data_IF_111407838130
#
_entry.id   IF_111407838130
#
_cell.length_a   1.000
_cell.length_b   1.000
_cell.length_c   1.000
_cell.angle_alpha   90.00
_cell.angle_beta   90.00
_cell.angle_gamma   90.00
#
_symmetry.space_group_name_H-M   'P 1'
#
loop_
_entity.id
_entity.type
_entity.pdbx_description
1 polymer ?
#
# COMPACT_ATOMS: atom_id res chain seq x y z
N UNK A 1 15.66 7.61 -4.76
CA UNK A 1 14.86 9.31 -5.31
C UNK A 1 15.64 10.22 -5.08
N UNK A 2 16.26 11.36 -5.79
CA UNK A 2 15.59 12.26 -4.80
C UNK A 2 14.86 13.31 -5.38
N UNK A 3 14.22 13.91 -4.94
CA UNK A 3 13.14 15.12 -4.85
C UNK A 3 13.56 16.32 -3.85
N UNK A 4 13.35 16.99 -4.71
CA UNK A 4 13.73 18.52 -3.81
C UNK A 4 12.01 19.16 -3.46
N UNK A 5 11.47 19.22 -2.37
CA UNK A 5 10.08 19.46 -2.28
C UNK A 5 9.91 21.05 -1.65
N UNK A 6 9.29 21.78 -1.79
CA UNK A 6 8.78 23.18 -1.23
C UNK A 6 7.58 23.60 -1.55
N UNK A 7 7.29 24.28 -0.29
CA UNK A 7 5.61 24.52 0.16
C UNK A 7 5.82 26.26 -0.84
N UNK A 8 4.65 26.08 -1.49
CA UNK A 8 4.53 27.50 -2.03
C UNK A 8 3.10 28.08 -1.80
N UNK A 9 2.80 29.31 -0.97
CA UNK A 9 1.80 29.50 -1.31
C UNK A 9 1.16 30.80 -2.55
N UNK A 10 0.37 31.03 -3.64
CA UNK A 10 -0.08 31.29 -4.56
C UNK A 10 -0.58 32.36 -4.12
N UNK A 11 -0.74 33.23 -4.96
CA UNK A 11 -1.18 34.67 -4.95
C UNK A 11 -2.78 34.63 -4.57
N UNK A 12 -3.53 33.88 -4.92
CA UNK A 12 -4.80 33.33 -4.39
C UNK A 12 -5.09 32.94 -3.13
N UNK A 13 -3.98 32.72 -2.50
CA UNK A 13 -3.77 32.00 -1.05
C UNK A 13 -3.90 30.66 -1.73
N UNK A 14 -3.94 29.48 -2.39
CA UNK A 14 -3.95 28.47 -2.73
C UNK A 14 -2.47 27.82 -2.03
N UNK A 15 -2.29 26.89 -1.57
CA UNK A 15 -1.58 26.45 -0.88
C UNK A 15 -0.69 25.01 -1.79
N UNK A 16 0.48 25.24 -2.57
CA UNK A 16 0.70 23.65 -3.18
C UNK A 16 2.21 22.74 -2.94
N UNK A 17 2.62 22.11 -3.16
CA UNK A 17 3.77 21.17 -3.03
C UNK A 17 4.29 21.03 -4.42
N UNK A 18 5.64 22.18 -4.94
CA UNK A 18 6.19 22.04 -5.78
C UNK A 18 7.21 21.05 -5.49
N UNK A 19 7.63 19.75 -6.85
CA UNK A 19 8.56 19.29 -6.60
C UNK A 19 9.64 19.22 -7.52
N UNK A 20 10.73 19.08 -7.78
CA UNK A 20 11.71 18.52 -8.70
C UNK A 20 12.33 17.32 -8.67
N UNK A 21 12.69 16.22 -9.62
CA UNK A 21 12.56 15.53 -9.27
C UNK A 21 13.55 15.08 -10.87
N UNK A 22 14.54 13.90 -10.51
CA UNK A 22 15.75 13.73 -11.10
C UNK A 22 15.24 12.47 -12.30
N UNK A 23 13.73 11.97 -12.11
CA UNK A 23 12.88 11.05 -12.91
C UNK A 23 12.10 11.50 -12.96
N UNK A 24 10.56 11.32 -14.44
CA UNK A 24 9.47 11.81 -14.47
C UNK A 24 8.54 10.96 -13.74
N UNK A 25 7.41 11.90 -12.75
CA UNK A 25 6.59 11.41 -12.19
C UNK A 25 5.42 10.96 -12.90
N UNK A 26 5.13 9.52 -12.84
CA UNK A 26 3.74 9.26 -12.98
C UNK A 26 2.28 9.84 -12.36
N UNK A 27 1.92 10.83 -13.24
CA UNK A 27 0.42 11.56 -12.89
C UNK A 27 -0.32 10.81 -12.91
N UNK A 28 -0.50 9.68 -13.85
CA UNK A 28 -1.67 9.04 -14.28
C UNK A 28 -2.29 8.10 -13.01
N UNK A 29 -0.48 8.07 -12.12
CA UNK A 29 -1.18 6.72 -11.22
C UNK A 29 -1.58 7.48 -9.84
N UNK A 30 -1.57 8.58 -9.81
CA UNK A 30 -2.00 9.64 -9.13
C UNK A 30 -4.07 10.41 -9.50
N UNK A 31 -4.08 9.94 -10.67
CA UNK A 31 -5.04 10.50 -11.36
C UNK A 31 -6.18 9.12 -11.17
N UNK A 32 -5.46 7.96 -11.13
CA UNK A 32 -6.50 6.69 -10.90
C UNK A 32 -6.74 6.14 -9.71
N UNK A 33 -5.83 6.97 -8.50
CA UNK A 33 -6.11 7.18 -6.89
C UNK A 33 -6.64 7.70 -6.57
N UNK A 34 -7.01 9.09 -7.07
CA UNK A 34 -7.91 9.99 -7.52
C UNK A 34 -9.39 9.40 -7.33
N UNK A 35 -9.50 9.15 -8.66
CA UNK A 35 -10.66 8.98 -9.20
C UNK A 35 -11.19 7.93 -8.22
N UNK A 36 -10.86 7.29 -7.52
CA UNK A 36 -11.04 5.95 -6.60
C UNK A 36 -11.06 7.16 -5.08
N UNK A 37 -10.14 7.20 -4.54
CA UNK A 37 -9.94 7.68 -3.51
C UNK A 37 -10.44 9.17 -2.88
N UNK A 38 -10.92 9.84 -3.88
CA UNK A 38 -11.39 11.10 -4.07
C UNK A 38 -10.56 12.14 -3.40
N UNK A 39 -10.42 12.47 -2.19
CA UNK A 39 -9.90 13.66 -1.40
C UNK A 39 -9.01 13.57 -0.70
N UNK A 40 -8.83 12.21 -0.63
CA UNK A 40 -7.10 11.34 0.37
C UNK A 40 -5.96 11.50 -0.86
N UNK A 41 -6.24 11.84 -1.94
CA UNK A 41 -4.79 11.71 -2.43
C UNK A 41 -5.08 13.05 -3.46
N UNK A 42 -3.62 13.59 -3.44
CA UNK A 42 -3.89 14.96 -4.46
C UNK A 42 -3.43 14.93 -5.82
N UNK A 43 -3.79 16.11 -5.96
CA UNK A 43 -3.92 16.69 -7.29
C UNK A 43 -2.19 16.57 -7.76
N UNK A 44 -1.79 15.91 -8.57
CA UNK A 44 -0.39 15.90 -9.38
C UNK A 44 -0.42 16.61 -10.68
N UNK A 45 0.10 17.64 -10.93
CA UNK A 45 0.45 18.23 -12.40
C UNK A 45 1.96 18.49 -12.97
N UNK A 46 2.35 18.23 -13.90
CA UNK A 46 3.38 18.56 -14.67
C UNK A 46 3.48 19.71 -14.82
N UNK A 47 4.70 20.75 -14.22
CA UNK A 47 4.85 21.88 -14.73
C UNK A 47 5.51 22.34 -15.86
N UNK A 48 6.14 21.44 -16.84
CA UNK A 48 6.36 21.76 -18.10
C UNK A 48 7.55 23.07 -18.04
N UNK A 49 8.76 21.84 -18.12
CA UNK A 49 9.96 23.42 -18.62
C UNK A 49 10.70 22.68 -19.57
N UNK A 50 11.18 22.98 -20.83
CA UNK A 50 11.57 22.20 -21.34
C UNK A 50 13.26 22.09 -21.13
N UNK A 51 13.83 23.64 -20.74
CA UNK A 51 14.75 23.76 -20.20
C UNK A 51 15.08 22.92 -18.65
N UNK A 52 14.44 22.91 -17.88
CA UNK A 52 14.75 21.89 -16.56
C UNK A 52 14.14 20.29 -17.42
N UNK A 53 13.59 19.93 -18.16
CA UNK A 53 13.28 18.56 -19.07
C UNK A 53 14.93 18.41 -19.89
N UNK A 54 15.57 19.18 -20.85
CA UNK A 54 16.61 18.97 -20.71
C UNK A 54 18.15 18.61 -20.17
N UNK A 55 17.92 19.36 -18.79
CA UNK A 55 19.19 19.46 -17.86
C UNK A 55 18.38 17.93 -16.93
N UNK A 56 17.74 17.02 -17.24
CA UNK A 56 17.58 16.25 -16.52
C UNK A 56 16.62 16.32 -15.37
N UNK A 57 15.89 17.33 -15.43
CA UNK A 57 14.79 17.52 -14.16
C UNK A 57 13.83 17.79 -14.78
N UNK A 58 12.58 17.22 -13.97
CA UNK A 58 10.93 17.38 -13.71
C UNK A 58 10.65 18.36 -12.44
N UNK A 59 9.84 19.00 -13.02
CA UNK A 59 8.71 19.92 -12.16
C UNK A 59 7.52 19.71 -12.02
N UNK A 60 6.68 19.28 -10.93
CA UNK A 60 5.38 18.99 -10.64
C UNK A 60 4.74 19.87 -9.58
N UNK A 61 3.68 20.59 -9.66
CA UNK A 61 2.79 20.95 -8.68
C UNK A 61 1.82 19.69 -8.07
N UNK A 62 1.78 19.99 -6.82
CA UNK A 62 0.99 19.00 -5.83
C UNK A 62 0.00 19.57 -5.17
N UNK A 63 -1.04 18.98 -4.87
CA UNK A 63 -2.55 19.49 -3.66
C UNK A 63 -1.48 19.71 -2.69
N UNK A 64 -1.26 20.69 -1.95
CA UNK A 64 -0.92 20.47 -0.33
C UNK A 64 -1.91 19.85 0.05
N UNK A 65 -1.88 18.97 0.74
CA UNK A 65 -2.57 17.85 1.72
C UNK A 65 -2.68 18.45 3.48
N UNK A 66 -3.50 18.60 3.99
CA UNK A 66 -3.97 18.57 5.51
C UNK A 66 -3.55 17.90 6.11
N UNK A 67 -3.29 17.60 7.59
CA UNK A 67 -2.54 16.10 8.24
C UNK A 67 -1.02 16.57 8.73
N UNK A 68 -0.50 15.89 9.33
CA UNK A 68 -0.03 15.03 9.53
C UNK A 68 0.58 14.39 9.30
N UNK A 69 1.81 13.72 8.94
CA UNK A 69 2.45 12.39 9.07
C UNK A 69 2.03 11.60 10.57
N UNK A 70 1.78 10.46 9.95
CA UNK A 70 1.14 9.62 11.37
C UNK A 70 2.53 9.51 12.27
N UNK A 71 3.86 9.41 11.36
CA UNK A 71 4.86 9.12 12.11
C UNK A 71 5.01 9.92 13.36
N UNK A 72 4.63 11.07 13.22
CA UNK A 72 4.83 12.52 13.77
C UNK A 72 3.14 12.56 14.86
N UNK A 73 2.43 12.26 14.03
CA UNK A 73 0.99 12.57 14.64
C UNK A 73 0.29 11.87 15.21
N UNK A 74 0.62 10.77 15.44
CA UNK A 74 0.20 9.88 17.27
C UNK A 74 1.02 9.92 17.86
N UNK A 75 2.76 10.88 17.86
CA UNK A 75 3.21 10.93 19.06
C UNK A 75 2.25 11.09 20.63
N UNK A 76 2.51 10.37 21.52
CA UNK A 76 1.33 10.39 22.62
C UNK A 76 0.32 9.86 22.61
N UNK A 77 -0.62 9.28 21.47
CA UNK A 77 -1.84 8.65 21.03
C UNK A 77 -1.77 6.93 21.62
N UNK A 78 -0.70 6.32 22.02
CA UNK A 78 -0.71 5.45 22.08
C UNK A 78 -1.54 4.26 21.14
N UNK A 79 -1.97 3.00 22.00
CA UNK A 79 -2.80 1.92 21.57
C UNK A 79 -4.01 2.54 20.88
N UNK A 80 -4.53 3.39 21.32
CA UNK A 80 -6.23 3.70 20.71
C UNK A 80 -5.72 4.78 19.84
N UNK A 81 -4.51 5.42 19.52
CA UNK A 81 -4.19 6.25 17.81
C UNK A 81 -4.03 5.19 16.94
N UNK A 82 -3.03 4.12 17.22
CA UNK A 82 -2.73 3.11 16.36
C UNK A 82 -3.76 2.69 15.41
N UNK A 83 -4.98 1.95 16.38
CA UNK A 83 -6.15 1.59 16.55
C UNK A 83 -7.04 2.79 15.41
N UNK A 84 -7.33 3.85 15.58
CA UNK A 84 -7.61 4.54 14.86
C UNK A 84 -7.65 4.90 13.94
N UNK A 85 -6.00 4.93 13.55
CA UNK A 85 -5.64 5.30 12.51
C UNK A 85 -5.83 3.77 11.02
N UNK A 86 -5.93 2.80 11.90
CA UNK A 86 -5.52 1.75 10.78
C UNK A 86 -7.10 1.23 10.74
N UNK A 87 -8.29 1.85 11.31
CA UNK A 87 -9.78 1.74 11.26
C UNK A 87 -10.06 2.70 10.03
N UNK A 88 -9.53 4.30 10.24
CA UNK A 88 -9.19 4.90 8.71
C UNK A 88 -8.91 4.46 7.74
N UNK A 89 -7.54 3.98 8.09
CA UNK A 89 -7.17 3.55 6.65
C UNK A 89 -7.84 2.43 5.71
N UNK A 90 -8.89 1.55 6.40
CA UNK A 90 -9.87 0.49 6.39
C UNK A 90 -10.91 1.47 5.47
N UNK A 91 -11.33 2.68 6.08
CA UNK A 91 -12.35 3.30 5.66
C UNK A 91 -11.94 3.73 3.98
N UNK A 92 -10.51 4.15 4.04
CA UNK A 92 -10.21 4.76 2.68
C UNK A 92 -10.26 4.09 2.26
N UNK A 93 -9.57 3.12 2.08
CA UNK A 93 -9.21 1.77 0.85
C UNK A 93 -10.46 1.28 0.45
N UNK A 94 -12.01 1.48 1.47
CA UNK A 94 -12.94 0.22 1.29
C UNK A 94 -13.50 0.85 0.26
N UNK A 95 -13.04 2.41 -0.71
CA UNK A 95 -13.26 3.29 -1.67
C UNK A 95 -12.34 2.51 -3.26
N UNK A 96 -11.59 1.34 -2.88
CA UNK A 96 -10.39 1.56 -4.19
C UNK A 96 -10.55 0.41 -4.95
N UNK A 97 -11.74 0.11 -5.68
CA UNK A 97 -12.68 -0.74 -6.08
C UNK A 97 -12.31 0.30 -7.57
N UNK A 98 -11.86 -0.86 -8.89
CA UNK A 98 -12.17 -0.05 -9.81
C UNK A 98 -12.61 -1.36 -10.94
N UNK A 99 -13.60 -0.68 -11.63
CA UNK A 99 -14.63 -1.18 -12.10
C UNK A 99 -13.95 -2.19 -13.41
N UNK A 100 -12.81 -2.77 -13.63
CA UNK A 100 -11.93 -3.48 -14.53
C UNK A 100 -11.25 -5.05 -14.02
N UNK A 101 -10.83 -6.18 -14.88
CA UNK A 101 -10.41 -6.94 -14.62
C UNK A 101 -8.97 -6.97 -14.24
N UNK A 102 -8.50 -7.44 -12.94
CA UNK A 102 -7.11 -7.66 -12.56
C UNK A 102 -6.33 -8.65 -13.88
N UNK A 103 -6.88 -9.52 -14.46
CA UNK A 103 -5.76 -10.30 -15.48
C UNK A 103 -4.52 -10.03 -15.71
N UNK A 104 -4.52 -8.04 -16.17
CA UNK A 104 -3.76 -7.34 -16.36
C UNK A 104 -2.71 -7.41 -15.82
N UNK A 105 -2.77 -7.00 -14.56
CA UNK A 105 -2.18 -6.44 -13.47
C UNK A 105 -1.21 -8.02 -13.08
N UNK A 106 -1.99 -8.96 -12.73
CA UNK A 106 -1.35 -10.14 -12.39
C UNK A 106 -0.28 -10.57 -14.05
N UNK A 107 -0.88 -10.44 -15.00
CA UNK A 107 0.31 -10.91 -15.73
C UNK A 107 1.34 -9.96 -16.21
N UNK A 108 1.37 -8.38 -15.98
CA UNK A 108 2.35 -7.52 -16.53
C UNK A 108 2.99 -6.94 -14.96
N UNK A 109 2.33 -7.41 -13.17
CA UNK A 109 3.29 -6.44 -12.07
C UNK A 109 3.69 -8.14 -11.67
N UNK A 110 2.28 -8.96 -11.34
CA UNK A 110 3.05 -9.88 -10.28
C UNK A 110 3.30 -11.09 -11.10
N UNK A 111 3.27 -11.85 -12.19
CA UNK A 111 4.20 -12.90 -12.73
C UNK A 111 5.49 -12.43 -12.75
N UNK A 112 5.78 -11.33 -13.39
CA UNK A 112 6.94 -11.69 -14.02
C UNK A 112 8.48 -11.27 -12.99
N UNK A 113 7.49 -10.31 -12.04
CA UNK A 113 8.66 -10.17 -10.34
C UNK A 113 8.46 -11.50 -9.55
N UNK A 114 7.49 -12.52 -9.54
CA UNK A 114 7.27 -13.98 -8.88
C UNK A 114 8.55 -14.87 -9.76
N UNK A 115 8.20 -14.25 -11.15
CA UNK A 115 9.27 -15.71 -11.41
C UNK A 115 10.63 -15.33 -11.58
N UNK A 116 11.24 -14.00 -11.58
CA UNK A 116 12.43 -13.21 -11.36
C UNK A 116 12.61 -13.44 -9.60
N UNK A 117 11.94 -13.79 -8.97
CA UNK A 117 11.93 -14.40 -7.17
C UNK A 117 12.42 -15.33 -7.01
N UNK A 118 11.34 -16.42 -7.81
CA UNK A 118 11.63 -18.03 -8.11
C UNK A 118 12.78 -18.51 -8.95
N UNK A 119 13.59 -17.31 -9.88
CA UNK A 119 14.50 -17.76 -10.65
C UNK A 119 15.83 -16.96 -9.82
N UNK A 120 15.83 -16.00 -8.56
CA UNK A 120 16.82 -15.49 -7.99
C UNK A 120 17.98 -16.72 -6.96
N UNK A 121 18.89 -16.25 -6.98
CA UNK A 121 20.28 -17.02 -6.76
C UNK A 121 20.46 -16.63 -4.98
N UNK A 122 19.73 -15.38 -4.83
CA UNK A 122 19.91 -15.06 -3.30
C UNK A 122 19.34 -16.32 -2.31
N UNK A 123 20.39 -16.39 -1.40
CA UNK A 123 19.70 -17.35 -0.27
C UNK A 123 18.44 -16.65 0.87
N UNK A 124 18.66 -15.44 0.81
CA UNK A 124 17.63 -15.02 1.62
C UNK A 124 16.26 -15.34 0.91
N UNK A 125 16.29 -16.30 -0.23
CA UNK A 125 14.53 -15.96 -1.00
C UNK A 125 14.50 -17.85 -0.52
N UNK A 126 15.76 -18.56 -0.48
CA UNK A 126 15.84 -20.09 -0.21
C UNK A 126 14.58 -20.81 0.65
N UNK A 127 14.23 -20.03 2.03
CA UNK A 127 13.09 -20.22 3.24
C UNK A 127 12.11 -20.46 2.57
N UNK A 128 11.69 -19.43 1.64
CA UNK A 128 10.43 -18.80 1.06
C UNK A 128 9.87 -19.78 -0.31
N UNK A 129 11.03 -20.08 -0.98
CA UNK A 129 10.81 -20.82 -2.76
C UNK A 129 9.63 -21.26 -2.56
N UNK A 130 9.96 -22.37 -1.93
CA UNK A 130 8.28 -23.98 -1.66
C UNK A 130 6.98 -22.88 -1.60
N UNK A 131 6.97 -21.68 -0.92
CA UNK A 131 5.89 -21.08 -0.61
C UNK A 131 5.49 -20.03 -2.01
N UNK A 132 6.47 -19.82 -2.47
CA UNK A 132 6.50 -18.61 -3.79
C UNK A 132 6.22 -19.95 -5.03
N UNK A 133 6.34 -20.95 -5.46
CA UNK A 133 6.08 -22.06 -5.90
C UNK A 133 4.64 -22.38 -6.31
N UNK A 134 3.82 -22.60 -3.91
CA UNK A 134 2.61 -22.50 -4.31
C UNK A 134 1.84 -21.60 -4.86
N UNK A 135 2.11 -20.37 -4.68
CA UNK A 135 1.44 -19.04 -4.69
C UNK A 135 1.70 -18.82 -6.40
N UNK A 136 2.75 -19.18 -7.46
CA UNK A 136 2.76 -19.49 -8.61
C UNK A 136 2.00 -19.89 -9.30
N UNK A 137 1.59 -21.30 -8.97
CA UNK A 137 0.13 -21.98 -9.28
C UNK A 137 -1.24 -21.29 -9.00
N UNK A 138 -1.53 -20.55 -8.43
CA UNK A 138 -2.38 -19.45 -7.65
C UNK A 138 -2.78 -18.24 -8.61
N UNK A 139 -1.51 -18.10 -9.51
CA UNK A 139 -1.60 -16.78 -10.58
C UNK A 139 -2.57 -16.31 -11.11
N UNK A 140 -2.89 -17.73 -11.77
CA UNK A 140 -4.18 -17.20 -12.78
C UNK A 140 -5.82 -16.98 -11.95
N UNK A 141 -5.95 -17.36 -10.53
CA UNK A 141 -6.89 -17.89 -9.94
C UNK A 141 -7.01 -15.88 -9.34
N UNK A 142 -5.60 -15.31 -8.87
CA UNK A 142 -5.58 -13.70 -8.83
C UNK A 142 -6.48 -12.85 -9.55
N UNK A 143 -6.32 -13.29 -10.83
CA UNK A 143 -6.70 -12.41 -11.62
C UNK A 143 -8.46 -12.54 -11.91
N UNK A 144 -8.93 -13.27 -10.95
CA UNK A 144 -10.49 -13.40 -10.76
C UNK A 144 -10.96 -12.47 -9.49
N UNK A 145 -9.61 -12.04 -8.78
CA UNK A 145 -10.14 -10.85 -7.80
C UNK A 145 -10.18 -9.44 -8.58
N UNK A 146 -11.40 -8.24 -7.69
CA UNK A 146 -11.25 -7.31 -8.55
C UNK A 146 -9.81 -6.33 -8.36
N UNK A 147 -10.02 -5.30 -9.38
CA UNK A 147 -8.75 -4.80 -9.42
C UNK A 147 -9.11 -3.60 -8.40
N UNK A 148 -8.29 -3.01 -7.80
CA UNK A 148 -8.17 -2.56 -6.46
C UNK A 148 -7.16 -0.92 -6.60
N UNK A 149 -7.13 0.06 -6.31
CA UNK A 149 -6.18 0.99 -5.71
C UNK A 149 -5.48 0.15 -5.10
N UNK A 150 -4.23 0.61 -5.07
CA UNK A 150 -3.07 -0.22 -4.08
C UNK A 150 -1.97 1.40 -3.98
N UNK A 151 -1.53 1.21 -2.82
CA UNK A 151 -0.40 2.27 -2.54
C UNK A 151 1.31 1.13 -2.10
N UNK A 152 1.84 1.45 -3.21
CA UNK A 152 3.08 0.24 -3.42
C UNK A 152 3.91 0.82 -1.99
N UNK A 153 4.20 2.38 -1.99
CA UNK A 153 5.13 2.76 -0.11
C UNK A 153 4.06 2.91 0.62
N UNK A 154 3.17 2.20 0.83
CA UNK A 154 2.38 2.53 2.13
C UNK A 154 3.47 2.31 3.54
N UNK A 155 3.48 3.31 4.36
CA UNK A 155 4.35 3.50 5.49
C UNK A 155 3.69 5.22 5.74
N UNK A 156 4.33 4.75 7.52
CA UNK A 156 3.81 6.26 8.59
C UNK A 156 4.14 7.74 8.20
N UNK A 157 5.27 7.63 7.02
CA UNK A 157 5.36 8.87 6.47
C UNK A 157 4.59 9.54 5.17
N UNK A 158 3.49 8.55 4.69
CA UNK A 158 3.31 8.70 3.17
C UNK A 158 1.73 9.11 4.01
N UNK A 159 1.43 8.22 5.08
CA UNK A 159 0.18 8.22 5.79
C UNK A 159 -0.53 9.65 6.56
N UNK A 160 -1.08 10.88 6.14
CA UNK A 160 -1.18 11.94 6.99
C UNK A 160 -2.70 12.15 7.25
N UNK A 161 -2.64 12.30 8.87
CA UNK A 161 -3.96 12.05 9.59
C UNK A 161 -3.99 13.35 10.50
N UNK A 162 -4.95 13.61 11.09
CA UNK A 162 -5.60 14.78 12.20
C UNK A 162 -6.00 14.62 13.17
N UNK A 163 -6.19 15.39 14.33
CA UNK A 163 -5.67 15.27 15.70
C UNK A 163 -6.42 14.65 16.20
N UNK A 164 -7.54 13.90 15.58
CA UNK A 164 -8.28 12.48 16.31
C UNK A 164 -7.70 11.29 15.48
N UNK A 165 -6.92 11.70 14.81
CA UNK A 165 -6.25 9.72 14.26
C UNK A 165 -6.62 9.59 13.15
N UNK A 166 -7.54 10.50 12.48
CA UNK A 166 -8.48 9.90 11.28
C UNK A 166 -7.49 10.69 9.53
N UNK A 167 -7.95 9.40 9.07
CA UNK A 167 -6.45 9.74 7.85
C UNK A 167 -7.15 10.90 6.89
N UNK A 168 -6.58 12.09 6.50
CA UNK A 168 -7.10 13.06 6.01
C UNK A 168 -6.08 12.55 4.56
N UNK A 169 -5.10 12.10 4.36
CA UNK A 169 -4.39 12.26 3.05
C UNK A 169 -3.42 10.78 3.08
N UNK A 170 -3.44 10.51 1.85
CA UNK A 170 -2.43 9.38 1.50
C UNK A 170 -1.26 10.00 0.69
N UNK A 171 -0.08 10.35 0.62
CA UNK A 171 0.60 11.26 -0.41
C UNK A 171 2.07 10.35 -0.80
N UNK A 172 2.48 10.84 -1.96
CA UNK A 172 4.00 9.82 -2.52
C UNK A 172 3.30 8.44 -3.27
N UNK A 173 2.28 8.62 -4.26
CA UNK A 173 1.57 7.49 -5.08
C UNK A 173 2.36 7.47 -6.67
N UNK A 174 3.60 7.72 -6.58
CA UNK A 174 4.61 7.76 -8.33
C UNK A 174 4.52 6.07 -8.16
N UNK A 175 5.00 5.20 -7.25
CA UNK A 175 4.92 3.69 -7.75
C UNK A 175 3.79 2.83 -7.63
N UNK A 176 2.58 3.66 -7.53
CA UNK A 176 1.13 2.80 -6.95
C UNK A 176 0.85 2.64 -8.21
N UNK A 177 0.59 1.30 -8.59
CA UNK A 177 -0.25 0.88 -10.01
C UNK A 177 -1.47 0.21 -9.38
N UNK A 178 -3.08 -0.03 -9.57
CA UNK A 178 -3.57 -0.76 -9.41
C UNK A 178 -3.43 -2.28 -9.42
N UNK A 179 -3.99 -2.99 -8.53
CA UNK A 179 -3.08 -4.26 -8.47
C UNK A 179 -4.60 -5.52 -8.09
N UNK A 180 -4.67 -7.14 -8.22
CA UNK A 180 -5.45 -7.48 -7.52
C UNK A 180 -6.22 -7.24 -6.02
N UNK A 181 -7.16 -7.48 -5.71
CA UNK A 181 -7.33 -6.87 -4.19
C UNK A 181 -6.39 -7.87 -3.32
N UNK A 182 -6.40 -7.43 -2.29
CA UNK A 182 -4.76 -8.06 -1.31
C UNK A 182 -3.72 -7.39 -1.81
N UNK A 183 -2.98 -7.67 -2.65
CA UNK A 183 -1.90 -7.69 -3.36
C UNK A 183 -1.87 -6.01 -3.22
N UNK A 184 -2.23 -4.80 -2.98
CA UNK A 184 -1.60 -3.36 -2.29
C UNK A 184 -1.55 -3.74 -0.92
N UNK A 185 -1.74 -4.39 -0.14
CA UNK A 185 -2.15 -4.70 1.31
C UNK A 185 -1.02 -5.16 2.01
N UNK A 186 0.15 -5.97 1.41
CA UNK A 186 1.66 -6.40 2.01
C UNK A 186 1.64 -6.17 3.02
N UNK A 187 1.47 -4.58 2.94
CA UNK A 187 2.55 -3.55 4.28
C UNK A 187 1.45 -3.34 5.31
N UNK A 188 0.48 -3.76 5.16
CA UNK A 188 -0.75 -3.32 6.15
C UNK A 188 -0.33 -3.75 7.58
N UNK A 189 0.53 -5.05 7.80
CA UNK A 189 1.18 -5.39 8.73
C UNK A 189 2.16 -4.61 9.39
N UNK A 190 3.20 -3.84 8.65
CA UNK A 190 4.15 -3.05 9.31
C UNK A 190 3.67 -1.67 9.63
N UNK A 191 2.52 -1.24 9.39
CA UNK A 191 1.25 0.01 10.04
C UNK A 191 0.53 -0.60 10.93
N UNK A 192 0.03 -1.85 11.61
CA UNK A 192 -0.06 -2.29 12.79
C UNK A 192 0.59 -2.61 13.77
N UNK A 193 2.23 -2.97 13.35
CA UNK A 193 3.09 -2.90 14.26
C UNK A 193 4.00 -1.97 13.91
N UNK A 194 5.57 -1.68 14.95
CA UNK A 194 6.18 -1.30 14.74
C UNK A 194 7.86 -1.34 14.43
N UNK A 195 8.48 -0.53 13.40
CA UNK A 195 9.88 -0.89 13.69
C UNK A 195 11.04 -0.31 14.69
N UNK A 196 11.65 -0.72 15.60
CA UNK A 196 12.06 0.19 16.61
C UNK A 196 13.60 -0.70 17.01
N UNK A 197 14.87 -0.16 16.67
CA UNK A 197 16.11 -0.34 16.82
C UNK A 197 16.71 -1.54 16.03
N UNK A 198 16.00 -1.12 14.84
CA UNK A 198 16.16 -2.27 13.40
C UNK A 198 15.12 -3.62 13.66
N UNK A 199 14.57 -3.54 14.89
CA UNK A 199 13.77 -4.81 14.80
C UNK A 199 12.14 -4.61 14.95
N UNK A 200 11.29 -5.59 14.15
CA UNK A 200 9.78 -5.87 14.32
C UNK A 200 9.27 -5.91 15.83
N UNK A 201 8.48 -4.92 15.91
CA UNK A 201 7.42 -5.33 17.16
C UNK A 201 6.26 -5.72 16.79
N UNK A 202 5.32 -6.16 17.56
CA UNK A 202 3.83 -7.09 17.28
C UNK A 202 3.27 -6.44 18.48
N UNK A 203 2.99 -4.73 19.02
CA UNK A 203 2.82 -4.64 19.83
C UNK A 203 1.42 -4.87 20.59
N UNK A 204 0.76 -4.98 21.74
CA UNK A 204 -0.30 -5.89 22.70
C UNK A 204 -1.76 -5.52 21.69
N UNK A 205 -2.35 -4.21 20.88
CA UNK A 205 -3.06 -3.75 20.45
C UNK A 205 -2.65 -4.19 18.62
N UNK A 206 -1.49 -4.86 18.02
CA UNK A 206 -1.38 -5.37 16.75
C UNK A 206 -2.73 -5.77 16.26
N UNK A 207 -2.85 -6.65 16.97
CA UNK A 207 -4.90 -7.63 16.38
C UNK A 207 -5.72 -6.64 16.36
N UNK A 208 -5.65 -6.02 17.11
CA UNK A 208 -6.85 -5.21 17.45
C UNK A 208 -6.94 -4.01 16.27
N UNK A 209 -5.52 -3.76 15.69
CA UNK A 209 -5.72 -2.54 14.61
C UNK A 209 -5.94 -3.26 13.62
N UNK A 210 -5.15 -4.93 13.14
CA UNK A 210 -5.19 -4.92 12.23
C UNK A 210 -6.71 -5.06 11.41
N UNK A 211 -7.25 -5.94 12.74
CA UNK A 211 -8.44 -6.45 12.91
C UNK A 211 -9.57 -5.15 12.26
N UNK A 212 -9.42 -3.86 12.63
CA UNK A 212 -9.79 -2.53 12.56
C UNK A 212 -9.93 -2.13 11.30
N UNK A 213 -8.70 -2.57 10.53
CA UNK A 213 -8.65 -2.06 9.31
C UNK A 213 -9.13 -2.99 8.53
N UNK A 214 -9.08 -4.20 8.28
CA UNK A 214 -10.25 -5.36 7.56
C UNK A 214 -11.50 -5.41 8.14
N UNK A 215 -12.47 -5.02 8.77
CA UNK A 215 -13.65 -4.52 9.11
C UNK A 215 -13.99 -3.14 8.14
N UNK A 216 -13.10 -2.49 8.81
CA UNK A 216 -14.03 -1.08 8.10
C UNK A 216 -13.49 -0.97 6.69
N UNK A 217 -12.57 -2.11 6.12
CA UNK A 217 -12.19 -2.59 4.62
C UNK A 217 -13.33 -2.81 4.10
N UNK A 218 -14.01 -3.81 4.59
CA UNK A 218 -14.49 -5.27 4.11
C UNK A 218 -16.27 -4.26 4.43
N UNK A 219 -16.75 -3.52 5.16
CA UNK A 219 -17.94 -2.76 5.31
C UNK A 219 -18.18 -1.77 4.64
N UNK A 220 -17.09 -1.58 4.19
CA UNK A 220 -17.15 -0.12 3.47
C UNK A 220 -17.27 -0.38 1.68
N UNK A 221 -16.80 -1.45 1.50
CA UNK A 221 -16.63 -1.77 0.17
C UNK A 221 -18.25 -2.31 -0.63
N UNK A 222 -18.63 -2.54 -1.76
CA UNK A 222 -19.84 -2.20 -2.14
C UNK A 222 -19.93 -4.07 -1.89
N UNK A 223 -20.77 -4.25 -1.62
CA UNK A 223 -21.91 -5.34 -1.09
C UNK A 223 -21.65 -6.46 -2.40
N UNK A 224 -22.02 -6.37 -3.40
CA UNK A 224 -21.64 -7.47 -4.33
C UNK A 224 -19.99 -7.92 -4.18
N UNK A 225 -19.43 -6.81 -4.55
CA UNK A 225 -17.46 -7.15 -4.20
C UNK A 225 -17.56 -7.79 -2.77
N UNK A 226 -18.28 -7.45 -1.38
CA UNK A 226 -17.89 -7.83 -0.11
C UNK A 226 -18.38 -9.44 -0.41
N UNK A 227 -19.15 -9.53 -0.86
CA UNK A 227 -19.93 -10.98 -0.79
C UNK A 227 -19.11 -11.85 -1.73
N UNK A 228 -18.57 -11.79 -2.98
CA UNK A 228 -17.99 -12.23 -3.70
C UNK A 228 -16.41 -12.69 -3.26
N UNK A 229 -15.52 -11.66 -2.56
CA UNK A 229 -14.54 -11.87 -1.50
C UNK A 229 -14.44 -12.76 -0.47
N UNK A 230 -15.92 -12.79 0.48
CA UNK A 230 -16.15 -13.46 1.22
C UNK A 230 -15.95 -15.15 0.78
N UNK A 231 -16.76 -15.33 -0.36
CA UNK A 231 -16.28 -16.70 -1.00
C UNK A 231 -15.20 -16.86 -1.45
N UNK A 232 -14.01 -16.34 -1.26
CA UNK A 232 -12.68 -16.32 -1.64
C UNK A 232 -11.46 -15.90 -0.62
N UNK A 233 -11.89 -15.54 0.70
CA UNK A 233 -11.15 -15.68 1.26
C UNK A 233 -9.28 -16.18 1.38
N UNK A 234 -9.45 -17.50 1.19
CA UNK A 234 -8.39 -18.27 1.23
C UNK A 234 -7.60 -17.38 0.03
N UNK A 235 -8.18 -16.97 -1.03
CA UNK A 235 -7.49 -16.29 -2.23
C UNK A 235 -6.89 -15.04 -1.57
N UNK A 236 -7.75 -14.43 -1.32
CA UNK A 236 -7.32 -12.87 -0.33
C UNK A 236 -6.06 -13.37 0.26
N UNK A 237 -6.36 -14.20 1.42
CA UNK A 237 -5.15 -14.14 2.30
C UNK A 237 -3.94 -14.76 1.52
N UNK A 238 -3.66 -15.58 0.52
CA UNK A 238 -2.52 -15.89 -0.34
C UNK A 238 -1.88 -14.51 -0.97
N UNK A 239 -2.79 -14.08 -2.10
CA UNK A 239 -2.52 -12.81 -2.23
C UNK A 239 -1.47 -11.47 -1.32
N UNK A 240 -1.84 -11.55 -0.35
CA UNK A 240 -1.63 -10.77 0.61
C UNK A 240 -0.54 -11.02 1.21
N UNK A 241 -0.13 -13.07 1.45
CA UNK A 241 1.59 -13.35 1.68
C UNK A 241 2.28 -12.97 0.42
N UNK A 242 1.97 -13.43 -0.76
CA UNK A 242 2.81 -13.15 -2.12
C UNK A 242 2.87 -11.45 -1.78
N UNK A 243 1.94 -10.41 -1.77
CA UNK A 243 2.85 -9.03 -1.79
C UNK A 243 3.71 -8.74 -0.69
N UNK A 244 3.47 -9.38 0.61
CA UNK A 244 4.32 -9.39 1.54
C UNK A 244 5.79 -9.97 0.81
N UNK A 245 5.89 -11.12 0.19
CA UNK A 245 7.24 -11.64 -0.50
C UNK A 245 7.56 -10.41 -1.19
N UNK A 246 6.92 -10.12 -2.27
CA UNK A 246 7.25 -9.30 -3.85
C UNK A 246 7.42 -8.06 -2.53
N UNK A 247 7.06 -7.18 -1.80
CA UNK A 247 7.99 -6.25 -1.07
C UNK A 247 9.15 -6.33 -0.31
N UNK A 248 9.35 -7.73 0.36
CA UNK A 248 10.45 -7.62 0.55
C UNK A 248 11.84 -8.03 -0.36
N UNK A 249 11.20 -8.80 -1.22
CA UNK A 249 12.09 -8.94 -2.42
C UNK A 249 11.60 -8.17 -3.55
N UNK A 250 12.42 -7.23 -3.80
CA UNK A 250 12.24 -6.32 -5.02
C UNK A 250 12.05 -6.42 -5.95
N UNK A 251 11.71 -5.92 -7.30
CA UNK A 251 12.07 -6.56 -8.11
C UNK A 251 12.47 -4.56 -8.93
N UNK A 252 14.12 -4.79 -9.35
CA UNK A 252 14.09 -3.30 -10.08
C UNK A 252 15.32 -3.93 -11.38
N UNK A 253 15.41 -3.02 -12.24
CA UNK A 253 16.02 -3.06 -13.59
C UNK A 253 16.30 -4.88 -13.28
N UNK A 254 15.21 -5.69 -13.67
CA UNK A 254 15.49 -6.99 -13.84
C UNK A 254 16.01 -7.85 -12.93
N UNK A 255 16.23 -7.27 -11.79
CA UNK A 255 16.71 -7.97 -11.06
C UNK A 255 16.10 -8.21 -9.69
N UNK A 256 15.90 -8.95 -9.09
CA UNK A 256 15.82 -8.79 -7.42
C UNK A 256 16.54 -8.44 -6.43
N UNK A 257 16.43 -7.75 -5.67
CA UNK A 257 17.07 -6.95 -4.42
C UNK A 257 16.21 -7.57 -2.95
N UNK A 258 16.49 -7.65 -2.07
CA UNK A 258 16.31 -7.42 -0.81
C UNK A 258 15.91 -6.16 0.29
N UNK A 259 15.05 -6.18 0.87
CA UNK A 259 14.30 -5.17 1.57
C UNK A 259 15.09 -5.57 3.25
N UNK A 260 16.48 -5.38 3.41
CA UNK A 260 16.98 -5.96 4.55
C UNK A 260 15.98 -5.48 5.99
N UNK A 261 15.48 -4.43 5.84
CA UNK A 261 14.61 -4.51 7.25
C UNK A 261 13.28 -5.24 6.83
N UNK A 262 12.20 -5.29 6.49
CA UNK A 262 11.12 -5.93 5.57
C UNK A 262 11.92 -7.71 5.53
N UNK A 263 12.92 -7.63 5.83
CA UNK A 263 13.27 -9.33 6.12
C UNK A 263 13.34 -10.34 7.52
N UNK A 264 13.45 -9.17 8.48
CA UNK A 264 13.59 -9.14 9.57
C UNK A 264 12.10 -9.54 9.95
N UNK A 265 11.01 -9.31 9.57
CA UNK A 265 9.46 -8.82 10.04
C UNK A 265 8.76 -10.30 8.96
N UNK A 266 9.65 -10.71 8.17
CA UNK A 266 8.91 -11.66 7.03
C UNK A 266 8.81 -13.04 7.52
N UNK A 267 9.05 -13.56 8.50
CA UNK A 267 8.98 -14.64 9.25
C UNK A 267 7.53 -14.67 9.71
N UNK A 268 7.16 -13.63 10.30
CA UNK A 268 6.37 -13.16 11.41
C UNK A 268 5.13 -12.72 10.41
N UNK A 269 5.05 -12.53 9.29
CA UNK A 269 4.15 -11.94 8.69
C UNK A 269 4.03 -13.17 7.28
N UNK A 270 4.82 -14.07 6.95
CA UNK A 270 4.37 -15.20 6.20
C UNK A 270 3.50 -16.21 6.91
N UNK A 271 3.28 -16.08 8.63
CA UNK A 271 2.85 -17.22 9.92
C UNK A 271 1.21 -15.91 10.08
N UNK A 272 1.00 -14.94 9.49
CA UNK A 272 0.26 -14.21 10.05
C UNK A 272 -1.17 -14.74 9.01
N UNK A 273 -1.94 -14.48 9.24
CA UNK A 273 -3.63 -14.57 8.92
C UNK A 273 -4.78 -13.54 9.22
N UNK A 274 -5.05 -12.78 7.73
CA UNK A 274 -6.23 -11.78 7.94
C UNK A 274 -7.42 -12.50 8.84
N UNK A 275 -7.94 -11.48 9.89
CA UNK A 275 -8.89 -11.85 11.21
C UNK A 275 -9.82 -12.56 10.36
N UNK A 276 -10.56 -12.44 9.38
CA UNK A 276 -11.67 -13.58 8.82
C UNK A 276 -11.17 -14.87 8.31
N UNK A 277 -9.98 -15.00 8.11
CA UNK A 277 -9.11 -16.51 7.66
C UNK A 277 -9.30 -17.40 9.15
N UNK A 278 -8.84 -16.77 10.56
CA UNK A 278 -9.00 -17.92 11.27
C UNK A 278 -10.27 -17.81 11.78
N UNK A 279 -11.48 -17.53 11.61
CA UNK A 279 -12.37 -17.69 12.27
C UNK A 279 -13.98 -17.61 11.53
N UNK A 280 -14.47 -18.06 9.98
CA UNK A 280 -15.02 -17.94 9.25
C UNK A 280 -16.63 -17.05 9.26
N UNK A 281 -16.18 -16.27 10.63
CA UNK A 281 -17.05 -15.21 10.61
C UNK A 281 -16.20 -13.67 10.84
N UNK A 282 -17.00 -12.45 10.26
CA UNK A 282 -16.08 -11.56 11.11
C UNK A 282 -16.85 -11.40 12.75
N UNK A 283 -15.42 -11.23 13.53
CA UNK A 283 -16.07 -11.24 14.78
C UNK A 283 -17.11 -10.14 15.69
N UNK A 284 -17.51 -9.56 14.81
CA UNK A 284 -18.24 -8.24 15.03
C UNK A 284 -19.68 -8.02 14.25
N UNK A 285 -20.82 -8.69 14.30
CA UNK A 285 -21.90 -7.89 15.09
C UNK A 285 -22.21 -7.48 16.23
N UNK A 286 -21.88 -6.21 16.94
CA UNK A 286 -22.51 -5.68 17.83
C UNK A 286 -22.86 -4.76 17.56
#
# INVERSE_FOLDING_TARGET
>A
MFSRTLFVSLADGLEVVVQFRTEPLDVDAFKTAKGALSSFVPDAEALGNEELENAGAWAYSLTRMSGKMWLHGVAGKGAEGRIAINKSLGRVFSQGYLAEASHKAVETKLRPHLNALLASPLEEVLPYKATAETLAKRLDEFGLLPLWVAHYDLNDVNVLIDEKCEVTALVDWELSTPLPFGAGFGRIHTLAGEFTGGEFWMPDEFEVAERGFWTELFDGMPEHIRAMLKKRLDLVQDIIILATLLDCFFFEDGKVGVGRVALKALPKFMSYRIPFVRGQEPPYRE
#
